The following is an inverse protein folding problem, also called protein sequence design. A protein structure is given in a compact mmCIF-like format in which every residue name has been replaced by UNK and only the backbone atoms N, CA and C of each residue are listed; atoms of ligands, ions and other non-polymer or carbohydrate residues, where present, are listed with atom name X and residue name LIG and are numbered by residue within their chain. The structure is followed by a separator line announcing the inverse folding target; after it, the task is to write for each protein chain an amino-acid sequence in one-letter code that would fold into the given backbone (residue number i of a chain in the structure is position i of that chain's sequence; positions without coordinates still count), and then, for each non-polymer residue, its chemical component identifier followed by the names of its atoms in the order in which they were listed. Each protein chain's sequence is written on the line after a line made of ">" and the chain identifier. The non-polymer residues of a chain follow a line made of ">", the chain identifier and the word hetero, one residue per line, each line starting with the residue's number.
data_IF_210372408294
#
_entry.id   IF_210372408294
#
_cell.length_a   1.000
_cell.length_b   1.000
_cell.length_c   1.000
_cell.angle_alpha   90.00
_cell.angle_beta   90.00
_cell.angle_gamma   90.00
#
_symmetry.space_group_name_H-M   'P 1'
#
loop_
_entity.id
_entity.type
_entity.pdbx_description
1 polymer ?
#
# COMPACT_ATOMS: atom_id res chain seq x y z
N UNK A 1 9.30 7.95 2.53
CA UNK A 1 8.98 6.53 1.46
C UNK A 1 9.08 5.01 2.12
N UNK A 2 9.27 5.02 3.59
CA UNK A 2 8.81 3.97 4.12
C UNK A 2 7.64 3.35 4.20
N UNK A 3 6.13 4.24 4.47
CA UNK A 3 5.11 3.89 4.32
C UNK A 3 4.57 3.33 2.85
N UNK A 4 4.99 4.05 1.77
CA UNK A 4 4.83 3.82 0.48
C UNK A 4 5.51 2.38 0.27
N UNK A 5 6.55 2.27 0.62
CA UNK A 5 7.40 0.96 0.20
C UNK A 5 6.73 -0.64 1.02
N UNK A 6 6.22 -0.44 2.14
CA UNK A 6 5.25 -1.50 3.43
C UNK A 6 4.13 -1.77 2.41
N UNK A 7 3.54 -0.39 1.68
CA UNK A 7 1.86 -0.62 1.62
C UNK A 7 2.30 -1.12 -0.02
N UNK A 8 3.30 -0.98 -0.67
CA UNK A 8 3.61 -1.61 -2.09
C UNK A 8 4.09 -3.36 -1.89
N UNK A 9 4.99 -3.55 -0.95
CA UNK A 9 5.31 -4.84 -0.76
C UNK A 9 4.12 -5.77 -0.38
N UNK A 10 2.96 -5.40 0.62
CA UNK A 10 1.93 -5.84 1.22
C UNK A 10 0.73 -6.43 -0.12
N UNK A 11 0.70 -4.72 -1.25
CA UNK A 11 0.15 -5.23 -2.23
C UNK A 11 0.63 -6.30 -3.18
N UNK A 12 2.27 -6.35 -3.61
CA UNK A 12 2.79 -7.06 -4.43
C UNK A 12 2.65 -8.91 -3.62
N UNK A 13 2.95 -8.73 -2.35
CA UNK A 13 2.50 -10.31 -2.04
C UNK A 13 1.15 -10.78 -2.27
N UNK A 14 -0.04 -9.72 -2.16
CA UNK A 14 -1.14 -10.47 -1.81
C UNK A 14 -1.79 -10.56 -3.90
N UNK A 15 -1.07 -10.08 -4.50
CA UNK A 15 -0.84 -9.97 -6.07
C UNK A 15 -0.32 -11.33 -6.44
N UNK A 16 0.64 -11.96 -6.18
CA UNK A 16 1.52 -13.03 -6.53
C UNK A 16 0.92 -14.33 -6.04
N UNK A 17 0.28 -14.15 -4.01
CA UNK A 17 -0.39 -15.24 -3.89
C UNK A 17 -2.04 -15.46 -4.15
N UNK A 18 -2.64 -14.44 -4.91
CA UNK A 18 -3.94 -14.69 -5.81
C UNK A 18 -3.21 -15.31 -7.06
N UNK A 19 -2.34 -14.96 -7.99
CA UNK A 19 -1.58 -15.96 -8.76
C UNK A 19 -1.76 -14.91 -9.91
N UNK A 20 -2.20 -13.47 -10.11
CA UNK A 20 -3.09 -12.46 -10.87
C UNK A 20 -1.92 -12.35 -11.42
N UNK A 21 -2.13 -11.80 -13.03
CA UNK A 21 -0.72 -11.53 -13.63
C UNK A 21 -0.87 -9.82 -13.89
N UNK A 22 0.02 -9.03 -13.77
CA UNK A 22 0.44 -7.91 -14.13
C UNK A 22 -1.35 -7.22 -14.33
N UNK A 23 -1.19 -7.57 -15.50
CA UNK A 23 -2.72 -6.71 -16.44
C UNK A 23 -3.79 -7.32 -15.10
N UNK A 24 -4.26 -8.19 -14.55
CA UNK A 24 -5.48 -8.59 -14.08
C UNK A 24 -5.61 -7.93 -12.89
N UNK A 25 -4.27 -7.78 -12.26
CA UNK A 25 -4.25 -6.65 -10.89
C UNK A 25 -4.44 -5.58 -11.37
N UNK A 26 -3.73 -5.03 -12.36
CA UNK A 26 -4.54 -3.53 -13.14
C UNK A 26 -5.18 -3.19 -13.26
N UNK A 27 -6.52 -3.83 -13.89
CA UNK A 27 -7.48 -3.81 -14.14
C UNK A 27 -8.41 -3.99 -12.47
N UNK A 28 -8.17 -4.95 -11.58
CA UNK A 28 -8.64 -5.26 -10.36
C UNK A 28 -8.71 -3.87 -9.21
N UNK A 29 -7.60 -3.47 -9.63
CA UNK A 29 -7.00 -1.96 -8.68
C UNK A 29 -7.24 -0.68 -9.09
N UNK A 30 -7.91 -0.78 -10.82
CA UNK A 30 -8.22 0.29 -10.98
C UNK A 30 -6.93 1.58 -11.39
N UNK A 31 -6.15 1.27 -11.77
CA UNK A 31 -4.86 1.94 -12.43
C UNK A 31 -4.31 1.35 -13.20
N UNK A 32 -3.73 2.11 -14.01
CA UNK A 32 -2.78 1.63 -14.89
C UNK A 32 -1.71 0.98 -15.11
N UNK A 33 -1.78 -0.10 -15.89
CA UNK A 33 -0.31 -1.55 -15.54
C UNK A 33 0.73 -0.98 -15.43
N UNK A 34 1.53 0.64 -16.00
CA UNK A 34 2.30 0.81 -16.06
C UNK A 34 2.80 1.34 -14.70
N UNK A 35 1.81 2.09 -13.86
CA UNK A 35 1.82 2.49 -12.93
C UNK A 35 1.54 1.46 -11.69
N UNK A 36 1.19 0.60 -11.70
CA UNK A 36 1.35 -0.71 -10.82
C UNK A 36 2.77 -1.39 -11.01
N UNK A 37 3.43 -1.59 -12.06
CA UNK A 37 4.43 -2.02 -12.39
C UNK A 37 5.39 -1.01 -11.62
N UNK A 38 5.62 0.20 -12.18
CA UNK A 38 6.54 1.09 -11.16
C UNK A 38 6.09 1.18 -9.81
N UNK A 39 5.01 1.37 -9.49
CA UNK A 39 4.87 1.32 -7.80
C UNK A 39 5.45 -0.40 -7.44
N UNK A 40 5.25 -1.44 -8.06
CA UNK A 40 5.72 -2.68 -7.82
C UNK A 40 7.09 -2.52 -6.93
N UNK A 41 7.71 -1.62 -8.13
CA UNK A 41 8.98 -1.44 -8.40
C UNK A 41 9.96 -0.74 -7.43
N UNK A 42 9.06 0.24 -6.41
CA UNK A 42 9.78 1.12 -5.41
C UNK A 42 9.77 2.40 -6.25
N UNK A 43 8.77 3.14 -7.53
CA UNK A 43 8.87 3.67 -8.32
C UNK A 43 7.60 4.55 -7.48
N UNK A 44 7.55 5.20 -6.38
CA UNK A 44 6.23 6.04 -6.11
C UNK A 44 5.88 7.21 -6.79
N UNK A 45 5.95 7.97 -7.39
CA UNK A 45 6.06 9.20 -8.47
C UNK A 45 4.73 8.78 -9.19
N UNK A 46 3.63 10.18 -8.40
CA UNK A 46 2.23 9.98 -9.47
C UNK A 46 1.46 8.89 -8.76
N UNK A 47 1.47 8.14 -7.67
CA UNK A 47 0.79 7.35 -6.67
C UNK A 47 1.07 7.97 -5.18
N UNK A 48 -0.52 8.05 -4.70
CA UNK A 48 -0.74 8.35 -3.70
C UNK A 48 -0.71 7.33 -2.46
N UNK A 49 -0.34 7.67 -1.11
CA UNK A 49 -0.50 6.87 0.25
C UNK A 49 -2.32 6.00 0.39
N UNK A 50 -3.47 7.20 -0.03
CA UNK A 50 -4.84 7.48 -0.37
C UNK A 50 -4.98 5.61 -1.37
N UNK A 51 -4.27 6.11 -2.65
CA UNK A 51 -4.80 5.03 -3.52
C UNK A 51 -3.76 4.02 -3.01
N UNK A 52 -2.85 3.77 -2.54
CA UNK A 52 -2.36 2.25 -2.46
C UNK A 52 -3.17 2.06 -1.21
N UNK A 53 -3.89 2.35 0.09
CA UNK A 53 -4.43 2.20 1.07
C UNK A 53 -5.75 1.39 0.36
N UNK A 54 -6.57 2.25 -0.85
CA UNK A 54 -7.42 1.76 -1.51
C UNK A 54 -7.27 0.10 -2.90
N UNK A 55 -6.05 0.20 -2.82
CA UNK A 55 -5.62 -1.02 -3.02
C UNK A 55 -5.71 -1.84 -2.67
N UNK A 56 -5.20 -1.39 -1.11
CA UNK A 56 -5.04 -3.24 -0.24
C UNK A 56 -6.65 -3.11 -0.07
N UNK A 57 -7.95 -2.56 0.17
CA UNK A 57 -9.57 -2.60 0.26
C UNK A 57 -9.99 -3.26 -1.06
N UNK A 58 -9.37 -3.05 -2.25
CA UNK A 58 -9.78 -3.77 -3.64
C UNK A 58 -9.12 -4.87 -3.82
N UNK A 59 -8.09 -5.31 -2.79
CA UNK A 59 -7.42 -7.00 -2.53
C UNK A 59 -8.21 -7.56 -1.51
N UNK A 60 -9.10 -6.92 -0.86
CA UNK A 60 -9.95 -7.51 0.32
C UNK A 60 -9.11 -7.66 1.55
N UNK A 61 -8.62 -6.79 1.92
CA UNK A 61 -8.24 -6.17 3.06
C UNK A 61 -8.38 -4.90 3.56
N UNK A 62 -9.19 -5.44 5.09
CA UNK A 62 -9.42 -4.44 6.16
C UNK A 62 -8.51 -3.35 6.03
N UNK A 63 -8.62 -2.36 6.23
CA UNK A 63 -7.62 -1.30 6.73
C UNK A 63 -7.88 -0.01 7.50
N UNK A 64 -7.71 -0.36 9.16
CA UNK A 64 -7.85 0.32 9.97
C UNK A 64 -6.78 1.33 10.21
N UNK A 65 -6.83 2.73 10.13
CA UNK A 65 -6.19 4.07 10.47
C UNK A 65 -6.30 3.89 12.10
N UNK A 66 -5.37 3.78 13.24
CA UNK A 66 -5.34 3.88 14.48
C UNK A 66 -4.54 5.49 14.79
N UNK A 67 -5.51 6.48 15.60
CA UNK A 67 -4.21 7.55 15.70
C UNK A 67 -4.47 7.34 17.62
N UNK A 68 -3.68 7.69 18.37
CA UNK A 68 -3.13 7.33 19.31
C UNK A 68 -1.91 8.20 19.72
N UNK A 69 -2.29 8.82 21.27
CA UNK A 69 -1.03 9.69 21.34
C UNK A 69 0.72 9.11 21.62
N UNK A 70 1.95 9.95 20.98
CA UNK A 70 2.70 9.69 21.40
C UNK A 70 3.23 9.41 22.66
N UNK A 71 4.48 8.64 22.62
CA UNK A 71 4.61 8.47 24.00
C UNK A 71 5.09 10.14 24.99
N UNK A 72 5.14 10.01 26.16
CA UNK A 72 5.72 11.23 26.27
C UNK A 72 7.42 11.96 26.26
N UNK A 73 8.38 10.69 26.22
CA UNK A 73 9.17 11.19 25.68
C UNK A 73 9.78 11.72 24.28
N UNK A 74 8.77 11.60 23.28
CA UNK A 74 8.89 12.07 22.08
C UNK A 74 8.12 13.34 21.83
N UNK A 75 8.72 14.52 21.08
CA UNK A 75 8.43 15.64 20.68
C UNK A 75 7.11 15.50 19.66
N UNK A 76 7.02 14.47 18.89
CA UNK A 76 6.31 14.36 18.40
C UNK A 76 5.39 12.96 17.48
N UNK A 77 4.20 12.88 16.95
CA UNK A 77 4.12 11.25 16.76
C UNK A 77 4.44 10.78 15.54
N UNK A 78 4.45 9.36 14.66
CA UNK A 78 4.78 8.91 13.58
C UNK A 78 3.94 8.21 12.93
N UNK A 79 3.72 8.12 11.98
CA UNK A 79 3.24 7.06 10.91
C UNK A 79 3.82 6.06 10.73
N UNK A 80 3.07 4.72 10.87
CA UNK A 80 3.72 3.33 10.96
C UNK A 80 2.60 2.44 10.26
N UNK A 81 2.67 1.83 9.58
CA UNK A 81 1.96 0.39 9.11
C UNK A 81 2.06 -0.44 9.88
N UNK A 82 1.40 -0.83 10.39
CA UNK A 82 1.44 -2.26 10.89
C UNK A 82 0.56 -3.53 9.97
N UNK A 83 1.20 -5.02 10.36
CA UNK A 83 0.40 -5.84 9.13
C UNK A 83 0.33 -7.19 10.15
N UNK A 84 -1.15 -7.42 10.16
CA UNK A 84 -1.90 -8.52 10.94
C UNK A 84 -1.06 -9.93 9.88
#
# INVERSE_FOLDING_TARGET
>A
MLVKAQLATKIGEIIKRRKLTQIQAAELLGIPQPKLSNMLRGQFRGISETKMIDCLTRLGRNVEIVVKAAPRSKAAGRVSVVFA
#
